data_IF_411940953956
#
_entry.id   IF_411940953956
#
_cell.length_a   1.000
_cell.length_b   1.000
_cell.length_c   1.000
_cell.angle_alpha   90.00
_cell.angle_beta   90.00
_cell.angle_gamma   90.00
#
_symmetry.space_group_name_H-M   'P 1'
#
loop_
_entity.id
_entity.type
_entity.pdbx_description
1 polymer ?
#
# COMPACT_ATOMS: atom_id res chain seq x y z
N UNK A 1 -21.64 1.77 -9.85
CA UNK A 1 -21.03 1.70 -8.51
C UNK A 1 -19.87 2.16 -8.82
N UNK A 2 -18.72 1.85 -9.98
CA UNK A 2 -17.42 2.00 -10.72
C UNK A 2 -16.68 3.07 -10.29
N UNK A 3 -17.46 4.40 -11.18
CA UNK A 3 -16.29 5.43 -11.00
C UNK A 3 -15.85 6.25 -10.12
N UNK A 4 -16.76 6.69 -8.94
CA UNK A 4 -15.97 7.30 -7.79
C UNK A 4 -14.93 7.21 -6.75
N UNK A 5 -14.73 5.54 -6.73
CA UNK A 5 -13.95 5.28 -6.32
C UNK A 5 -12.09 5.62 -6.37
N UNK A 6 -12.17 5.27 -7.93
CA UNK A 6 -10.93 5.39 -8.66
C UNK A 6 -10.30 6.91 -8.52
N UNK A 7 -11.62 7.89 -9.11
CA UNK A 7 -11.57 9.47 -9.14
C UNK A 7 -11.10 9.49 -8.01
N UNK A 8 -11.75 9.64 -6.58
CA UNK A 8 -11.31 9.77 -5.50
C UNK A 8 -9.72 9.55 -5.07
N UNK A 9 -9.50 8.28 -5.45
CA UNK A 9 -7.70 8.14 -5.66
C UNK A 9 -6.92 9.17 -6.39
N UNK A 10 -7.49 9.75 -7.41
CA UNK A 10 -6.77 10.81 -8.08
C UNK A 10 -6.64 11.85 -7.50
N UNK A 11 -7.93 12.54 -6.97
CA UNK A 11 -7.80 13.59 -6.17
C UNK A 11 -6.97 13.29 -5.04
N UNK A 12 -6.49 12.44 -4.36
CA UNK A 12 -5.79 12.17 -2.98
C UNK A 12 -4.22 12.25 -3.45
N UNK A 13 -3.73 11.94 -4.88
CA UNK A 13 -2.57 11.56 -5.15
C UNK A 13 -1.40 12.22 -4.43
N UNK A 14 -1.07 13.45 -3.94
CA UNK A 14 -0.38 14.02 -2.93
C UNK A 14 -0.36 13.32 -1.41
N UNK A 15 -1.49 13.09 -1.44
CA UNK A 15 -1.54 12.65 0.32
C UNK A 15 -1.21 11.05 0.42
N UNK A 16 -1.47 10.39 -1.20
CA UNK A 16 -0.62 9.27 -1.52
C UNK A 16 0.77 8.96 -0.98
N UNK A 17 1.24 10.02 -2.03
CA UNK A 17 2.87 10.47 -2.63
C UNK A 17 3.44 10.79 -0.84
N UNK A 18 2.90 11.11 0.20
CA UNK A 18 3.57 11.43 1.77
C UNK A 18 3.92 9.99 2.31
N UNK A 19 3.54 8.77 1.90
CA UNK A 19 4.00 7.72 2.40
C UNK A 19 5.41 7.54 1.62
N UNK A 20 5.42 7.42 0.86
CA UNK A 20 6.70 7.41 0.09
C UNK A 20 8.07 8.37 -0.02
N UNK A 21 7.32 9.83 0.14
CA UNK A 21 8.70 10.67 -0.10
C UNK A 21 7.70 11.84 0.85
N UNK A 22 7.77 11.92 2.67
CA UNK A 22 7.29 12.64 2.98
C UNK A 22 8.16 13.80 2.95
N UNK A 23 9.21 13.78 2.55
CA UNK A 23 10.49 14.85 2.89
C UNK A 23 9.58 16.34 2.37
N UNK A 24 9.27 15.95 0.79
CA UNK A 24 8.73 16.93 -0.21
C UNK A 24 7.04 17.00 -0.30
N UNK A 25 6.33 17.03 0.43
CA UNK A 25 5.03 16.50 0.61
C UNK A 25 4.63 17.93 0.95
N UNK A 26 3.42 18.49 0.16
CA UNK A 26 3.29 19.93 0.23
C UNK A 26 2.02 19.73 1.46
N UNK A 27 1.97 20.12 2.57
CA UNK A 27 0.57 20.54 3.47
C UNK A 27 -0.75 20.85 3.09
N UNK A 28 -0.48 22.00 2.10
CA UNK A 28 -1.63 22.81 1.46
C UNK A 28 -2.26 21.60 0.28
N UNK A 29 -1.76 20.48 -0.26
CA UNK A 29 -2.50 20.00 -1.04
C UNK A 29 -3.03 18.56 -0.46
N UNK A 30 -2.72 18.50 1.16
CA UNK A 30 -3.13 17.09 1.81
C UNK A 30 -4.26 17.16 2.00
N UNK A 31 -5.31 16.22 1.49
CA UNK A 31 -6.74 15.96 2.15
C UNK A 31 -6.26 14.91 3.79
N UNK A 32 -6.63 16.09 4.79
CA UNK A 32 -6.34 15.80 6.37
C UNK A 32 -7.82 15.44 6.78
N UNK A 33 -8.73 15.75 6.42
CA UNK A 33 -9.80 15.44 6.81
C UNK A 33 -10.58 14.38 7.45
N UNK A 34 -10.50 13.33 6.41
CA UNK A 34 -10.57 11.48 6.76
C UNK A 34 -9.62 11.25 8.03
N UNK A 35 -9.25 12.23 8.22
CA UNK A 35 -8.11 11.39 9.67
C UNK A 35 -8.09 11.91 10.90
N UNK A 36 -9.13 12.71 11.11
CA UNK A 36 -8.72 13.30 12.20
C UNK A 36 -8.22 13.97 12.55
N UNK A 37 -7.21 14.93 12.32
CA UNK A 37 -6.11 15.41 12.33
C UNK A 37 -5.82 16.76 13.14
N UNK A 38 -5.31 17.33 14.16
CA UNK A 38 -4.79 18.70 13.62
C UNK A 38 -3.73 19.35 13.12
N UNK A 39 -4.44 20.19 11.94
CA UNK A 39 -3.77 20.89 11.07
C UNK A 39 -2.71 21.42 11.32
N UNK A 40 -2.52 22.22 12.73
CA UNK A 40 -1.45 23.12 13.20
C UNK A 40 -0.27 22.23 13.96
N UNK A 41 -0.75 21.23 14.43
CA UNK A 41 -0.10 20.31 15.12
C UNK A 41 0.90 19.13 14.09
N UNK A 42 0.27 18.82 13.25
CA UNK A 42 0.77 18.23 12.04
C UNK A 42 1.94 18.96 11.00
N UNK A 43 1.41 20.80 10.68
CA UNK A 43 2.62 21.27 10.51
C UNK A 43 3.66 21.28 11.13
N UNK A 44 3.52 21.85 12.30
CA UNK A 44 5.15 21.84 13.41
C UNK A 44 5.62 20.40 13.20
N UNK A 45 5.24 19.31 13.43
CA UNK A 45 5.60 17.71 13.49
C UNK A 45 6.04 17.77 12.25
N UNK A 46 5.42 18.08 10.91
CA UNK A 46 5.92 17.87 9.79
C UNK A 46 7.49 18.54 9.40
N UNK A 47 7.11 20.37 9.88
CA UNK A 47 9.34 20.97 10.06
C UNK A 47 9.71 20.25 10.83
N UNK A 48 9.64 20.33 11.91
CA UNK A 48 10.15 19.34 12.84
C UNK A 48 11.33 18.04 12.07
N UNK A 49 10.13 17.39 11.62
CA UNK A 49 10.20 16.73 10.84
C UNK A 49 11.19 16.12 9.70
N UNK A 50 11.09 17.56 8.41
CA UNK A 50 11.68 17.68 7.35
C UNK A 50 13.20 18.41 8.02
N UNK A 51 13.36 19.17 9.14
CA UNK A 51 14.53 20.09 9.70
C UNK A 51 15.59 18.59 10.14
N UNK A 52 15.25 17.40 10.76
CA UNK A 52 15.84 16.54 11.36
C UNK A 52 16.44 15.62 10.31
N UNK A 53 17.80 15.82 10.62
CA UNK A 53 18.84 15.27 9.68
C UNK A 53 18.27 13.44 10.35
N UNK A 54 18.42 13.04 10.97
CA UNK A 54 17.93 11.80 11.09
C UNK A 54 16.76 11.05 10.29
N UNK A 55 15.42 11.91 10.46
CA UNK A 55 14.39 11.62 9.80
C UNK A 55 14.48 11.74 8.07
N UNK A 56 15.19 12.82 7.51
CA UNK A 56 15.46 13.14 6.73
C UNK A 56 16.49 12.38 5.49
N UNK A 57 17.56 11.66 6.70
CA UNK A 57 18.24 10.76 6.06
C UNK A 57 17.36 8.92 6.19
N UNK A 58 16.77 9.03 7.18
CA UNK A 58 16.42 7.40 7.43
C UNK A 58 14.25 7.30 5.70
N UNK A 59 14.22 8.85 5.41
CA UNK A 59 13.08 8.32 4.69
C UNK A 59 14.08 8.82 3.41
N UNK A 60 15.18 9.10 2.94
CA UNK A 60 15.50 9.27 1.68
C UNK A 60 16.36 7.74 1.95
N UNK A 61 16.66 7.14 2.67
CA UNK A 61 17.13 5.72 2.63
C UNK A 61 16.20 4.79 2.31
N UNK A 62 15.02 5.06 2.84
CA UNK A 62 13.96 4.29 2.48
C UNK A 62 13.41 4.05 1.33
N UNK A 63 13.42 5.68 0.62
CA UNK A 63 12.73 5.80 -0.87
C UNK A 63 13.86 5.05 -1.77
N UNK A 64 15.25 5.12 -1.27
CA UNK A 64 16.19 4.41 -3.13
C UNK A 64 15.88 2.83 -2.68
N UNK A 65 16.12 2.33 -1.23
CA UNK A 65 15.12 1.11 -1.11
C UNK A 65 14.28 0.55 -1.98
N UNK A 66 13.07 1.48 -1.99
CA UNK A 66 12.10 1.04 -2.54
C UNK A 66 12.34 1.39 -3.90
N UNK A 67 13.38 2.00 -4.49
CA UNK A 67 13.31 2.08 -6.13
C UNK A 67 14.29 0.98 -6.56
N UNK A 68 15.60 0.54 -5.35
CA UNK A 68 16.26 -0.84 -5.91
C UNK A 68 15.24 -1.85 -5.75
N UNK A 69 14.29 -1.87 -4.49
CA UNK A 69 13.01 -2.92 -4.76
C UNK A 69 12.67 -3.38 -5.96
N UNK A 70 12.12 -2.07 -6.89
CA UNK A 70 11.43 -2.11 -8.33
C UNK A 70 12.08 -2.26 -9.17
N UNK A 71 13.56 -1.77 -9.20
CA UNK A 71 14.56 -2.68 -9.91
C UNK A 71 14.42 -4.01 -10.00
N UNK A 72 14.96 -4.08 -9.09
CA UNK A 72 15.32 -5.87 -8.70
C UNK A 72 14.17 -6.91 -8.95
N UNK A 73 12.87 -6.47 -8.80
CA UNK A 73 11.76 -7.00 -9.48
C UNK A 73 11.93 -7.08 -11.08
N UNK A 74 11.87 -5.85 -11.78
CA UNK A 74 12.02 -5.93 -12.93
C UNK A 74 12.65 -6.80 -13.74
N UNK A 75 14.19 -6.91 -12.97
CA UNK A 75 14.85 -7.76 -13.34
C UNK A 75 14.89 -9.33 -13.17
N UNK A 76 14.30 -10.12 -12.51
CA UNK A 76 13.97 -11.06 -11.65
C UNK A 76 12.42 -11.57 -12.84
N UNK A 77 11.80 -10.66 -13.26
CA UNK A 77 10.36 -11.08 -13.86
C UNK A 77 11.40 -11.07 -15.50
N UNK A 78 12.16 -10.21 -16.10
CA UNK A 78 12.68 -10.27 -17.23
C UNK A 78 13.94 -11.55 -17.41
N UNK A 79 14.68 -12.07 -16.26
CA UNK A 79 15.35 -13.28 -16.31
C UNK A 79 14.49 -14.86 -15.91
N UNK A 80 13.33 -14.71 -15.72
CA UNK A 80 12.15 -15.37 -15.46
C UNK A 80 12.29 -16.23 -14.03
N UNK A 81 13.34 -15.41 -13.24
CA UNK A 81 13.34 -16.01 -11.73
C UNK A 81 12.11 -16.01 -10.76
N UNK A 82 11.23 -16.72 -10.84
CA UNK A 82 10.23 -16.61 -10.00
C UNK A 82 10.34 -17.20 -8.34
N UNK A 83 11.50 -17.94 -8.14
CA UNK A 83 11.64 -18.14 -6.94
C UNK A 83 12.48 -16.89 -6.16
N UNK A 84 13.53 -16.74 -6.65
CA UNK A 84 14.06 -15.28 -6.25
C UNK A 84 13.38 -13.67 -5.98
N UNK A 85 11.89 -13.89 -7.02
CA UNK A 85 10.76 -12.88 -6.74
C UNK A 85 10.05 -13.02 -5.94
N UNK A 86 9.68 -14.05 -5.05
CA UNK A 86 9.27 -14.53 -3.56
C UNK A 86 10.00 -14.01 -2.60
N UNK A 87 11.21 -13.96 -2.56
CA UNK A 87 12.10 -14.11 -1.70
C UNK A 87 12.23 -12.68 -1.33
N UNK A 88 11.87 -11.56 -2.22
CA UNK A 88 11.82 -9.94 -2.34
C UNK A 88 11.33 -9.32 -1.24
N UNK A 89 11.38 -8.76 -0.56
CA UNK A 89 10.80 -8.12 0.77
C UNK A 89 9.71 -7.42 0.37
N UNK A 90 8.51 -7.67 0.79
CA UNK A 90 7.19 -6.46 0.42
C UNK A 90 7.36 -5.19 0.69
N UNK A 91 7.23 -4.61 -0.02
CA UNK A 91 7.11 -3.08 -0.05
C UNK A 91 6.48 -2.23 1.42
N UNK A 92 5.25 -3.35 1.95
CA UNK A 92 4.61 -2.63 3.12
C UNK A 92 5.12 -2.84 4.14
N UNK A 93 6.10 -3.86 4.44
CA UNK A 93 6.89 -4.23 5.36
C UNK A 93 7.79 -3.11 5.69
N UNK A 94 8.92 -2.68 4.26
CA UNK A 94 9.90 -1.57 4.58
C UNK A 94 9.34 -0.23 5.28
N UNK A 95 7.95 -0.11 4.69
CA UNK A 95 7.05 1.52 4.43
C UNK A 95 6.62 1.40 6.13
N UNK A 96 6.18 0.34 6.66
CA UNK A 96 5.57 0.33 7.65
C UNK A 96 6.54 0.42 9.09
N UNK A 97 8.09 -0.63 9.01
CA UNK A 97 8.85 -0.50 9.57
C UNK A 97 9.59 1.03 9.80
N UNK A 98 10.10 1.85 8.85
CA UNK A 98 10.08 3.01 8.55
C UNK A 98 9.02 4.24 9.47
N UNK A 99 8.27 4.27 9.31
CA UNK A 99 6.73 4.89 9.87
C UNK A 99 6.57 4.49 11.05
N UNK A 100 6.72 3.08 11.58
CA UNK A 100 7.08 2.63 13.25
C UNK A 100 7.83 3.28 13.96
N UNK A 101 9.01 3.39 12.94
CA UNK A 101 10.33 3.88 13.73
C UNK A 101 9.92 5.70 14.43
N UNK A 102 9.05 6.30 13.97
CA UNK A 102 8.86 7.42 14.28
C UNK A 102 8.99 7.53 16.23
N UNK A 103 9.01 8.41 16.81
CA UNK A 103 8.60 8.91 17.95
C UNK A 103 7.52 9.14 18.08
N UNK A 104 6.30 8.84 19.34
CA UNK A 104 5.04 9.46 19.60
C UNK A 104 4.99 10.34 19.82
N UNK A 105 6.18 11.59 19.41
CA UNK A 105 5.98 13.37 19.31
C UNK A 105 5.73 13.41 18.09
N UNK A 106 5.36 12.98 17.18
CA UNK A 106 5.13 12.34 15.91
C UNK A 106 3.69 12.22 15.91
N UNK A 107 2.71 12.52 16.82
CA UNK A 107 1.33 11.61 16.63
C UNK A 107 0.80 11.70 15.15
N UNK A 108 0.73 13.11 15.26
CA UNK A 108 -0.27 13.69 13.65
C UNK A 108 0.22 13.12 12.59
N UNK A 109 1.61 13.40 12.21
CA UNK A 109 2.08 12.45 11.07
C UNK A 109 2.38 10.80 11.41
N UNK A 110 2.21 10.39 12.12
CA UNK A 110 2.14 8.74 12.12
C UNK A 110 0.07 8.82 12.11
N UNK A 111 -0.62 9.23 12.90
CA UNK A 111 -2.20 9.20 12.07
C UNK A 111 -2.30 9.11 10.67
N UNK A 112 -1.66 10.39 10.03
CA UNK A 112 -1.64 10.51 8.51
C UNK A 112 -1.35 9.15 8.00
N UNK A 113 0.16 8.95 8.47
CA UNK A 113 0.86 7.72 8.05
C UNK A 113 -0.20 6.20 7.97
N UNK A 114 -0.32 6.00 8.97
CA UNK A 114 -1.74 5.03 8.82
C UNK A 114 -2.46 5.02 8.14
N UNK A 115 -3.31 6.00 8.30
CA UNK A 115 -4.58 6.63 7.61
C UNK A 115 -4.66 6.20 6.64
N UNK A 116 -3.61 6.58 5.68
CA UNK A 116 -3.26 6.15 3.81
C UNK A 116 -2.89 5.10 4.03
N UNK A 117 -2.20 4.15 4.78
CA UNK A 117 -1.60 3.16 4.53
C UNK A 117 -2.58 1.75 4.82
N UNK A 118 -3.74 2.25 5.38
CA UNK A 118 -5.13 1.62 5.20
C UNK A 118 -5.78 1.31 4.58
N UNK A 119 -6.03 2.78 4.13
CA UNK A 119 -6.43 3.05 2.65
C UNK A 119 -6.06 1.38 1.60
N UNK A 120 -4.83 2.14 1.77
CA UNK A 120 -4.44 0.51 0.55
C UNK A 120 -4.43 -0.59 1.34
N UNK A 121 -4.13 -1.31 2.41
CA UNK A 121 -4.32 -2.74 2.88
C UNK A 121 -5.44 -3.09 2.82
N UNK A 122 -6.53 -2.09 2.60
CA UNK A 122 -8.03 -2.36 2.47
C UNK A 122 -8.21 -2.54 1.04
N UNK A 123 -8.14 -1.27 -0.03
CA UNK A 123 -8.89 -1.08 -1.37
C UNK A 123 -7.98 -2.00 -2.61
N UNK A 124 -6.86 -2.16 -2.54
CA UNK A 124 -6.15 -3.21 -3.71
C UNK A 124 -6.72 -4.92 -3.07
N UNK A 125 -6.71 -5.34 -1.96
CA UNK A 125 -7.51 -6.99 -2.16
C UNK A 125 -8.80 -6.87 -1.99
N UNK A 126 -9.67 -5.81 -1.89
CA UNK A 126 -11.35 -5.08 -1.76
C UNK A 126 -10.99 -5.58 -3.61
N UNK A 127 -10.63 -4.32 -4.56
CA UNK A 127 -10.43 -4.32 -5.97
C UNK A 127 -10.08 -6.03 -6.54
N UNK A 128 -8.98 -6.33 -5.90
CA UNK A 128 -8.45 -7.51 -6.70
C UNK A 128 -9.95 -8.29 -6.30
N UNK A 129 -10.43 -8.45 -5.27
CA UNK A 129 -11.26 -9.43 -4.91
C UNK A 129 -12.45 -9.50 -5.73
N UNK A 130 -13.28 -7.98 -6.02
CA UNK A 130 -14.36 -7.67 -6.71
C UNK A 130 -13.56 -8.04 -8.53
N UNK A 131 -12.32 -7.89 -8.84
CA UNK A 131 -12.44 -7.97 -9.80
C UNK A 131 -12.00 -9.66 -10.42
N UNK A 132 -11.51 -10.67 -9.16
CA UNK A 132 -11.88 -12.18 -9.37
C UNK A 132 -13.39 -12.53 -9.35
N UNK A 133 -14.20 -11.73 -8.47
CA UNK A 133 -15.40 -12.12 -8.37
C UNK A 133 -16.39 -11.73 -9.76
N UNK A 134 -15.93 -10.49 -10.69
CA UNK A 134 -16.24 -10.05 -12.16
C UNK A 134 -16.00 -11.47 -13.24
N UNK A 135 -14.65 -12.02 -13.31
CA UNK A 135 -14.41 -13.07 -14.09
C UNK A 135 -15.16 -13.90 -13.68
N UNK A 136 -15.11 -14.56 -11.90
CA UNK A 136 -15.94 -15.71 -11.87
C UNK A 136 -17.63 -15.85 -12.25
N UNK A 137 -18.09 -14.60 -12.05
CA UNK A 137 -19.34 -14.24 -12.48
C UNK A 137 -19.63 -14.23 -13.96
N UNK A 138 -18.56 -14.41 -15.09
CA UNK A 138 -18.90 -13.67 -16.76
C UNK A 138 -19.95 -14.61 -17.11
N UNK A 139 -20.19 -14.17 -17.98
CA UNK A 139 -21.83 -14.87 -18.61
C UNK A 139 -21.62 -16.54 -18.95
N UNK A 140 -20.36 -16.56 -19.18
CA UNK A 140 -20.40 -18.23 -19.46
C UNK A 140 -20.58 -18.90 -18.42
N UNK A 141 -20.20 -18.48 -17.20
CA UNK A 141 -20.00 -19.32 -16.28
C UNK A 141 -21.24 -19.34 -14.96
N UNK A 142 -22.43 -19.22 -15.39
CA UNK A 142 -23.47 -18.90 -15.08
C UNK A 142 -24.27 -20.28 -13.64
N UNK A 143 -23.33 -21.14 -13.28
CA UNK A 143 -23.58 -21.94 -12.45
C UNK A 143 -22.94 -21.78 -11.13
N UNK A 144 -22.11 -21.24 -10.54
CA UNK A 144 -21.08 -20.54 -9.33
C UNK A 144 -21.93 -19.98 -8.23
N UNK A 145 -22.69 -20.85 -7.27
CA UNK A 145 -23.30 -20.62 -5.95
C UNK A 145 -22.05 -19.51 -5.22
N UNK A 146 -22.97 -19.09 -4.68
CA UNK A 146 -22.34 -17.76 -3.64
C UNK A 146 -20.54 -18.72 -2.67
N UNK A 147 -21.23 -19.94 -2.30
CA UNK A 147 -20.27 -20.54 -1.59
C UNK A 147 -18.83 -20.64 -2.47
N UNK A 148 -19.32 -21.36 -3.76
CA UNK A 148 -18.29 -21.46 -4.98
C UNK A 148 -17.43 -20.35 -4.82
N UNK A 149 -17.89 -18.77 -5.05
CA UNK A 149 -17.70 -17.91 -5.05
C UNK A 149 -16.76 -17.60 -4.25
N UNK A 150 -17.07 -17.48 -2.37
CA UNK A 150 -16.21 -17.32 -1.18
C UNK A 150 -15.06 -18.07 -1.30
N UNK A 151 -15.26 -19.44 -1.73
CA UNK A 151 -13.93 -20.82 -1.75
C UNK A 151 -13.08 -20.10 -3.21
N UNK A 152 -13.56 -19.48 -3.79
CA UNK A 152 -12.64 -19.38 -5.22
C UNK A 152 -11.52 -17.95 -4.81
N UNK A 153 -12.13 -17.20 -4.00
CA UNK A 153 -11.88 -15.58 -3.45
C UNK A 153 -10.85 -15.95 -2.26
N UNK A 154 -11.33 -17.31 -1.36
CA UNK A 154 -10.13 -17.44 -0.61
C UNK A 154 -8.90 -18.00 -0.83
N UNK A 155 -9.13 -19.34 -2.21
CA UNK A 155 -8.26 -19.34 -2.36
C UNK A 155 -7.39 -18.64 -3.30
N UNK A 156 -7.83 -17.35 -4.15
CA UNK A 156 -7.30 -16.44 -4.67
C UNK A 156 -6.46 -15.14 -3.67
N UNK A 157 -6.83 -15.00 -2.66
CA UNK A 157 -6.21 -14.25 -1.70
C UNK A 157 -5.47 -14.65 -0.78
N UNK A 158 -5.83 -15.91 -0.49
CA UNK A 158 -4.46 -16.86 0.87
C UNK A 158 -3.54 -17.26 -0.29
N UNK A 159 -2.15 -16.70 0.53
CA UNK A 159 -0.52 -17.59 -0.05
C UNK A 159 -1.08 -19.46 0.60
N UNK A 160 -1.98 -19.78 0.29
CA UNK A 160 -1.74 -21.27 0.28
C UNK A 160 -0.36 -21.69 -0.66
N UNK A 161 0.34 -22.42 -0.01
CA UNK A 161 1.27 -23.79 -0.61
C UNK A 161 0.43 -24.30 -1.30
N UNK A 162 0.38 -24.68 -2.27
CA UNK A 162 -0.26 -25.75 -2.62
C UNK A 162 1.12 -27.12 -2.83
N UNK A 163 0.71 -27.93 -1.90
CA UNK A 163 2.01 -28.83 -1.68
C UNK A 163 0.91 -29.75 -2.73
N UNK A 164 1.44 -30.19 -4.09
CA UNK A 164 1.16 -30.65 -5.47
C UNK A 164 2.09 -32.16 -4.72
N UNK A 165 1.62 -32.77 -3.82
CA UNK A 165 2.17 -34.13 -3.59
C UNK A 165 1.32 -35.03 -3.58
N UNK A 166 1.12 -35.46 -4.60
CA UNK A 166 0.24 -36.76 -5.58
C UNK A 166 -1.19 -36.44 -5.83
N UNK A 167 -0.88 -36.31 -7.13
CA UNK A 167 -2.01 -36.78 -8.32
C UNK A 167 -1.33 -38.42 -9.02
#
# INVERSE_FOLDING_TARGET
>A
MKDGFAEQFKTKKSTLSFIVNPLNANTNEMNIEPFVIDAGSLQMQLLDFKTKDLWSGKFTELKSKLEELEVQKCMNIAQHKWTALKEIPRVEVLIFGAWNSLPESYSEVKKLAYGVLTIFGSTYPCEQAFSCMNILKSKVRSQLTNENLESCLKLKTTSYKLDLIKL
#
